data_IF_670887655764
#
_entry.id   IF_670887655764
#
_cell.length_a   1.000
_cell.length_b   1.000
_cell.length_c   1.000
_cell.angle_alpha   90.00
_cell.angle_beta   90.00
_cell.angle_gamma   90.00
#
_symmetry.space_group_name_H-M   'P 1'
#
loop_
_entity.id
_entity.type
_entity.pdbx_description
1 polymer ?
#
# COMPACT_ATOMS: atom_id res chain seq x y z
N UNK A 1 -47.65 36.81 -28.30
CA UNK A 1 -48.96 36.43 -28.44
C UNK A 1 -48.73 35.22 -27.19
N UNK A 2 -48.38 34.99 -26.29
CA UNK A 2 -48.34 34.34 -24.72
C UNK A 2 -49.02 34.97 -23.71
N UNK A 3 -49.48 36.01 -23.91
CA UNK A 3 -50.57 37.21 -22.92
C UNK A 3 -51.24 35.74 -22.55
N UNK A 4 -52.40 35.51 -23.90
CA UNK A 4 -53.33 34.99 -23.59
C UNK A 4 -53.57 33.82 -23.24
N UNK A 5 -52.76 32.75 -23.70
CA UNK A 5 -52.65 31.35 -22.61
C UNK A 5 -52.77 31.05 -21.15
N UNK A 6 -51.14 31.94 -21.06
CA UNK A 6 -51.19 32.21 -19.80
C UNK A 6 -52.43 32.66 -19.07
N UNK A 7 -52.92 33.83 -19.05
CA UNK A 7 -54.48 34.61 -18.90
C UNK A 7 -55.11 33.67 -18.23
N UNK A 8 -55.69 32.53 -19.10
CA UNK A 8 -56.62 31.10 -19.44
C UNK A 8 -56.03 30.56 -18.26
N UNK A 9 -54.54 29.67 -18.50
CA UNK A 9 -54.37 28.99 -17.66
C UNK A 9 -54.20 28.94 -16.09
N UNK A 10 -53.86 30.74 -15.81
CA UNK A 10 -54.31 31.31 -14.39
C UNK A 10 -55.55 31.40 -13.82
N UNK A 11 -56.41 31.71 -15.07
CA UNK A 11 -57.99 31.50 -14.43
C UNK A 11 -58.12 30.38 -14.42
N UNK A 12 -58.17 29.28 -14.92
CA UNK A 12 -58.29 27.68 -14.72
C UNK A 12 -57.91 27.33 -13.18
N UNK A 13 -56.68 27.34 -13.05
CA UNK A 13 -56.08 27.31 -11.95
C UNK A 13 -56.85 27.92 -10.68
N UNK A 14 -56.89 29.60 -10.84
CA UNK A 14 -57.63 29.70 -9.66
C UNK A 14 -58.92 29.81 -9.50
N UNK A 15 -59.51 29.26 -10.58
CA UNK A 15 -61.03 28.75 -10.31
C UNK A 15 -61.01 27.19 -9.57
N UNK A 16 -60.12 26.48 -9.78
CA UNK A 16 -60.06 25.04 -9.68
C UNK A 16 -59.03 24.94 -8.06
N UNK A 17 -58.97 26.25 -7.43
CA UNK A 17 -57.31 26.28 -6.70
C UNK A 17 -57.21 25.42 -5.42
N UNK A 18 -58.36 24.89 -5.17
CA UNK A 18 -58.15 23.73 -4.16
C UNK A 18 -57.42 22.08 -4.49
N UNK A 19 -58.20 21.97 -6.18
CA UNK A 19 -57.38 20.61 -6.91
C UNK A 19 -56.11 21.06 -7.37
N UNK A 20 -55.35 22.31 -7.66
CA UNK A 20 -54.61 22.71 -8.11
C UNK A 20 -53.75 22.49 -7.10
N UNK A 21 -54.01 22.65 -5.48
CA UNK A 21 -53.45 22.56 -4.29
C UNK A 21 -53.47 20.94 -3.72
N UNK A 22 -54.45 20.38 -4.17
CA UNK A 22 -53.77 18.74 -3.32
C UNK A 22 -53.12 17.99 -4.96
N UNK A 23 -53.34 18.30 -6.14
CA UNK A 23 -52.38 17.92 -7.44
C UNK A 23 -50.80 18.22 -6.68
N UNK A 24 -50.62 19.41 -6.55
CA UNK A 24 -49.31 20.00 -6.12
C UNK A 24 -49.02 19.38 -4.84
N UNK A 25 -49.24 19.14 -4.14
CA UNK A 25 -49.48 17.92 -2.75
C UNK A 25 -48.79 16.53 -2.83
N UNK A 26 -49.77 16.14 -3.93
CA UNK A 26 -49.69 14.45 -4.71
C UNK A 26 -47.98 14.78 -5.04
N UNK A 27 -47.72 15.46 -6.02
CA UNK A 27 -46.64 15.64 -6.54
C UNK A 27 -45.65 15.88 -5.95
N UNK A 28 -45.57 16.83 -4.63
CA UNK A 28 -44.33 16.59 -4.00
C UNK A 28 -44.26 15.57 -3.24
N UNK A 29 -45.00 15.18 -2.40
CA UNK A 29 -45.09 13.82 -1.81
C UNK A 29 -44.58 12.76 -2.60
N UNK A 30 -44.76 12.83 -3.84
CA UNK A 30 -44.47 11.54 -5.33
C UNK A 30 -42.68 12.03 -5.19
N UNK A 31 -42.58 13.42 -5.09
CA UNK A 31 -41.17 13.69 -5.56
C UNK A 31 -39.95 13.55 -4.51
N UNK A 32 -40.78 13.78 -3.17
CA UNK A 32 -40.42 13.28 -1.83
C UNK A 32 -40.06 12.19 -1.76
N UNK A 33 -40.68 11.18 -2.16
CA UNK A 33 -40.67 9.72 -2.21
C UNK A 33 -39.55 9.18 -3.20
N UNK A 34 -39.77 9.96 -3.98
CA UNK A 34 -38.92 9.44 -5.07
C UNK A 34 -37.01 9.73 -4.70
N UNK A 35 -37.05 11.10 -3.97
CA UNK A 35 -35.72 11.69 -3.77
C UNK A 35 -35.23 10.61 -2.81
N UNK A 36 -36.40 10.08 -1.83
CA UNK A 36 -35.90 9.36 -0.54
C UNK A 36 -35.32 7.92 -0.75
N UNK A 37 -35.77 7.47 -1.92
CA UNK A 37 -35.64 6.38 -2.66
C UNK A 37 -34.19 6.27 -3.59
N UNK A 38 -34.18 7.42 -4.51
CA UNK A 38 -33.15 7.14 -5.18
C UNK A 38 -31.65 8.11 -5.28
N UNK A 39 -32.26 9.28 -4.06
CA UNK A 39 -30.95 9.52 -4.09
C UNK A 39 -29.79 9.16 -3.23
N UNK A 40 -28.70 9.01 -4.15
CA UNK A 40 -27.49 8.13 -3.75
C UNK A 40 -26.49 9.19 -3.78
N UNK A 41 -25.77 8.77 -3.16
CA UNK A 41 -24.28 10.14 -3.10
C UNK A 41 -22.93 8.60 -3.63
N UNK A 42 -22.51 8.83 -4.96
CA UNK A 42 -21.32 8.63 -5.05
C UNK A 42 -20.21 9.60 -4.73
N UNK A 43 -18.85 8.64 -4.23
CA UNK A 43 -17.92 9.41 -4.00
C UNK A 43 -16.93 8.86 -5.14
N UNK A 44 -17.78 8.24 -6.00
CA UNK A 44 -16.62 7.46 -7.19
C UNK A 44 -16.27 8.53 -8.20
N UNK A 45 -15.01 8.98 -8.47
CA UNK A 45 -14.58 10.29 -9.59
C UNK A 45 -15.08 9.69 -10.59
N UNK A 46 -14.61 8.39 -11.10
CA UNK A 46 -14.69 7.69 -12.04
C UNK A 46 -16.22 7.85 -13.14
N UNK A 47 -17.13 8.11 -12.29
CA UNK A 47 -18.81 8.48 -12.68
C UNK A 47 -18.58 9.82 -13.13
N UNK A 48 -17.74 10.91 -12.87
CA UNK A 48 -17.53 12.42 -13.49
C UNK A 48 -17.50 12.53 -15.02
N UNK A 49 -16.87 10.76 -15.20
CA UNK A 49 -16.49 10.92 -16.83
C UNK A 49 -17.48 9.73 -17.28
N UNK A 50 -17.46 10.11 -18.78
CA UNK A 50 -18.56 9.45 -19.54
C UNK A 50 -17.35 7.95 -20.09
N UNK A 51 -18.59 6.86 -19.82
CA UNK A 51 -18.09 5.65 -20.10
C UNK A 51 -17.79 5.06 -21.36
N UNK A 52 -18.16 6.47 -22.30
CA UNK A 52 -17.59 5.71 -24.00
C UNK A 52 -16.43 6.34 -24.31
N UNK A 53 -15.09 7.15 -23.27
CA UNK A 53 -13.66 7.37 -23.27
C UNK A 53 -13.10 6.18 -23.64
N UNK A 54 -12.15 6.26 -24.54
CA UNK A 54 -11.61 5.39 -24.80
C UNK A 54 -10.03 4.65 -23.71
N UNK A 55 -9.99 5.98 -22.78
CA UNK A 55 -9.08 5.08 -21.62
C UNK A 55 -10.07 4.38 -20.57
N UNK A 56 -11.00 5.05 -20.88
CA UNK A 56 -11.95 4.30 -19.40
C UNK A 56 -12.63 3.03 -20.26
N UNK A 57 -12.48 3.03 -21.10
CA UNK A 57 -12.75 1.38 -21.90
C UNK A 57 -11.84 0.27 -21.52
N UNK A 58 -10.24 1.16 -21.93
CA UNK A 58 -9.12 0.11 -21.56
C UNK A 58 -9.22 0.16 -20.03
N UNK A 59 -8.98 0.49 -18.96
CA UNK A 59 -9.12 0.51 -17.74
C UNK A 59 -10.08 0.18 -16.97
N UNK A 60 -11.70 -0.30 -17.56
CA UNK A 60 -12.43 -1.50 -17.59
C UNK A 60 -12.15 -2.39 -17.85
N UNK A 61 -11.83 -3.00 -19.31
CA UNK A 61 -11.13 -4.20 -19.53
C UNK A 61 -9.91 -4.70 -18.81
N UNK A 62 -9.03 -3.80 -17.97
CA UNK A 62 -7.76 -3.91 -17.39
C UNK A 62 -8.42 -4.90 -16.03
N UNK A 63 -9.71 -3.95 -15.70
CA UNK A 63 -10.61 -4.10 -14.44
C UNK A 63 -10.92 -5.98 -14.14
N UNK A 64 -11.47 -5.96 -15.45
CA UNK A 64 -11.81 -7.35 -15.31
C UNK A 64 -10.92 -8.22 -16.02
N UNK A 65 -10.09 -8.33 -16.54
CA UNK A 65 -9.19 -9.07 -16.39
C UNK A 65 -7.90 -9.55 -15.39
N UNK A 66 -7.99 -8.39 -14.02
CA UNK A 66 -7.05 -8.51 -13.10
C UNK A 66 -8.19 -8.13 -11.86
N UNK A 67 -9.43 -8.95 -11.60
CA UNK A 67 -9.85 -8.52 -10.57
C UNK A 67 -9.50 -8.26 -8.88
N UNK A 68 -8.23 -8.73 -9.10
CA UNK A 68 -7.66 -8.90 -7.59
C UNK A 68 -6.69 -7.66 -7.33
N UNK A 69 -6.79 -7.07 -8.44
CA UNK A 69 -6.25 -5.19 -8.42
C UNK A 69 -7.31 -4.37 -8.05
N UNK A 70 -8.28 -4.90 -8.21
CA UNK A 70 -9.54 -4.01 -7.57
C UNK A 70 -9.59 -4.15 -6.01
N UNK A 71 -9.89 -2.62 -5.86
CA UNK A 71 -10.41 -2.81 -4.42
C UNK A 71 -8.91 -2.99 -3.19
N UNK A 72 -7.66 -3.01 -3.95
CA UNK A 72 -6.62 -3.64 -3.32
C UNK A 72 -6.37 -1.89 -2.32
N UNK A 73 -6.23 -2.34 -0.92
CA UNK A 73 -5.72 -1.92 0.50
C UNK A 73 -4.20 -2.07 0.40
N UNK A 74 -3.59 -0.52 0.25
CA UNK A 74 -2.45 -0.89 0.50
C UNK A 74 -1.99 0.13 2.06
N UNK A 75 -1.42 -0.46 2.80
CA UNK A 75 -1.13 0.27 4.04
C UNK A 75 0.74 0.27 4.39
N UNK A 76 1.59 1.38 4.24
CA UNK A 76 2.73 1.57 4.50
C UNK A 76 3.11 1.81 5.90
N UNK A 77 4.60 0.83 6.29
CA UNK A 77 4.78 0.94 7.48
C UNK A 77 6.09 1.55 7.36
N UNK A 78 6.21 2.61 8.38
CA UNK A 78 7.71 3.53 8.11
C UNK A 78 8.04 3.05 9.74
N UNK A 79 9.11 2.62 10.38
CA UNK A 79 9.98 2.63 11.19
C UNK A 79 11.76 3.10 10.94
N UNK A 80 12.14 3.19 12.34
CA UNK A 80 13.66 3.96 12.32
C UNK A 80 14.66 2.93 11.70
N UNK A 81 14.29 1.53 12.07
CA UNK A 81 15.05 0.48 11.23
C UNK A 81 13.90 -0.32 10.32
N UNK A 82 14.86 -0.77 9.43
CA UNK A 82 14.76 -1.71 8.06
C UNK A 82 13.47 -2.43 8.97
N UNK A 83 14.81 -3.53 9.35
CA UNK A 83 14.61 -4.82 10.07
C UNK A 83 12.84 -4.83 10.66
N UNK A 84 12.68 -3.48 11.63
CA UNK A 84 11.82 -3.49 12.28
C UNK A 84 10.43 -2.89 11.37
N UNK A 85 10.40 -2.28 10.51
CA UNK A 85 9.53 -2.27 9.73
C UNK A 85 8.64 -3.59 8.65
N UNK A 86 10.08 -4.68 8.61
CA UNK A 86 9.46 -5.60 8.13
C UNK A 86 8.89 -6.55 9.25
N UNK A 87 9.82 -6.51 10.47
CA UNK A 87 9.05 -7.41 11.33
C UNK A 87 7.41 -7.03 11.84
N UNK A 88 7.48 -5.48 11.83
CA UNK A 88 5.94 -4.91 11.96
C UNK A 88 4.65 -5.45 10.88
N UNK A 89 5.45 -5.58 9.88
CA UNK A 89 4.16 -5.73 8.67
C UNK A 89 4.25 -7.42 8.24
N UNK A 90 5.30 -8.12 8.88
CA UNK A 90 4.74 -9.50 8.95
C UNK A 90 4.08 -10.06 10.03
N UNK A 91 3.85 -9.29 11.18
CA UNK A 91 3.08 -9.38 12.20
C UNK A 91 1.95 -8.71 12.16
N UNK A 92 1.74 -7.55 10.96
CA UNK A 92 -0.16 -7.22 10.94
C UNK A 92 -0.39 -7.93 9.99
N UNK A 93 0.01 -8.73 9.15
CA UNK A 93 -0.21 -9.54 7.89
C UNK A 93 -0.68 -10.77 8.26
N UNK A 94 -0.15 -11.25 10.12
CA UNK A 94 0.01 -12.76 10.19
C UNK A 94 -1.86 -12.27 11.11
N UNK A 95 -1.67 -10.98 11.40
CA UNK A 95 -3.32 -10.80 12.05
C UNK A 95 -4.46 -10.76 11.24
N UNK A 96 -4.36 -9.93 10.00
CA UNK A 96 -4.73 -9.59 8.84
C UNK A 96 -5.53 -10.97 8.06
N UNK A 97 -4.54 -11.91 8.43
CA UNK A 97 -4.72 -13.40 7.95
C UNK A 97 -5.52 -13.92 8.57
N UNK A 98 -5.90 -13.97 9.53
CA UNK A 98 -6.98 -14.62 10.40
C UNK A 98 -8.57 -14.16 10.09
N UNK A 99 -8.30 -12.61 10.18
CA UNK A 99 -9.86 -12.28 9.60
C UNK A 99 -10.20 -12.59 8.12
N UNK A 100 -10.46 -13.56 7.59
CA UNK A 100 -10.92 -13.87 6.51
C UNK A 100 -12.54 -13.08 5.98
N UNK A 101 -13.33 -13.01 6.78
CA UNK A 101 -14.58 -12.39 6.67
C UNK A 101 -14.34 -10.96 6.12
N UNK A 102 -13.33 -10.10 6.65
CA UNK A 102 -13.26 -8.78 6.10
C UNK A 102 -12.07 -8.70 5.22
N UNK A 103 -11.00 -9.80 4.87
CA UNK A 103 -10.26 -9.59 4.50
C UNK A 103 -9.74 -11.21 3.41
N UNK A 104 -10.14 -10.73 1.73
CA UNK A 104 -10.35 -11.67 0.98
C UNK A 104 -8.78 -12.70 0.59
N UNK A 105 -7.63 -11.71 0.85
CA UNK A 105 -5.63 -11.99 1.04
C UNK A 105 -5.55 -10.67 1.26
N UNK A 106 -3.81 -11.83 2.45
CA UNK A 106 -2.87 -10.20 2.53
C UNK A 106 -1.55 -10.71 2.11
N UNK A 107 -0.98 -9.64 1.26
CA UNK A 107 0.10 -10.14 1.07
C UNK A 107 1.48 -8.90 1.40
N UNK A 108 2.38 -9.71 1.48
CA UNK A 108 3.23 -9.10 2.10
C UNK A 108 4.77 -8.82 0.54
N UNK A 109 4.48 -8.14 -0.23
CA UNK A 109 5.78 -8.09 -1.26
C UNK A 109 6.70 -8.43 -1.17
N UNK A 110 7.75 -7.71 0.41
CA UNK A 110 9.02 -8.11 0.39
C UNK A 110 9.10 -9.62 1.20
N UNK A 111 8.07 -9.96 1.26
CA UNK A 111 8.40 -11.44 2.28
C UNK A 111 7.88 -12.35 0.88
N UNK A 112 8.11 -12.55 -0.44
CA UNK A 112 7.70 -13.27 -1.03
C UNK A 112 9.13 -14.30 -0.72
N UNK A 113 8.91 -15.76 -0.74
CA UNK A 113 9.71 -16.62 -0.26
C UNK A 113 10.91 -16.77 -1.28
N UNK A 114 10.51 -16.73 -2.60
CA UNK A 114 11.07 -16.67 -4.00
C UNK A 114 12.33 -15.49 -3.80
N UNK A 115 11.70 -14.37 -3.20
CA UNK A 115 12.59 -13.47 -3.20
C UNK A 115 13.35 -13.13 -1.77
N UNK A 116 13.09 -13.78 -0.81
CA UNK A 116 13.86 -14.09 0.35
C UNK A 116 15.09 -14.67 -0.16
N UNK A 117 14.73 -16.08 -0.77
CA UNK A 117 16.10 -17.26 -1.07
C UNK A 117 16.56 -16.65 -2.18
N UNK A 118 16.43 -16.14 -2.70
CA UNK A 118 17.06 -16.00 -4.51
C UNK A 118 17.37 -14.52 -4.74
N UNK A 119 16.71 -13.48 -3.74
CA UNK A 119 17.38 -12.18 -3.80
C UNK A 119 18.33 -11.61 -4.66
N UNK A 120 19.53 -12.40 -4.19
CA UNK A 120 21.31 -12.05 -4.31
C UNK A 120 20.76 -12.59 -6.26
N UNK A 121 20.27 -12.99 -6.89
CA UNK A 121 20.52 -13.48 -8.04
C UNK A 121 19.81 -12.07 -8.87
N UNK A 122 19.37 -11.25 -8.23
CA UNK A 122 18.63 -10.06 -9.13
C UNK A 122 19.77 -8.80 -9.22
N UNK A 123 20.71 -9.14 -8.30
CA UNK A 123 21.75 -7.96 -8.36
C UNK A 123 23.16 -8.44 -9.78
N UNK A 124 23.22 -7.09 -10.00
CA UNK A 124 24.00 -7.09 -11.52
C UNK A 124 25.54 -8.22 -11.25
N UNK A 125 26.06 -8.48 -11.82
CA UNK A 125 27.32 -9.71 -11.48
C UNK A 125 28.23 -8.97 -10.90
N UNK A 126 28.47 -7.57 -11.70
CA UNK A 126 29.50 -6.90 -10.35
C UNK A 126 29.69 -6.51 -9.22
N UNK A 127 28.22 -6.37 -8.98
CA UNK A 127 27.62 -6.38 -7.47
C UNK A 127 27.57 -6.92 -6.44
N UNK A 128 27.21 -8.39 -7.46
CA UNK A 128 27.29 -9.41 -6.86
C UNK A 128 28.57 -10.23 -6.21
N UNK A 129 29.65 -10.05 -7.09
CA UNK A 129 30.96 -10.32 -6.84
C UNK A 129 31.74 -9.38 -5.63
N UNK A 130 30.91 -8.04 -5.68
CA UNK A 130 31.56 -7.37 -4.59
C UNK A 130 30.72 -7.97 -2.96
N UNK A 131 29.65 -8.20 -2.81
CA UNK A 131 28.98 -8.38 -1.87
C UNK A 131 29.18 -10.07 -1.58
N UNK A 132 29.70 -10.78 -2.48
CA UNK A 132 30.46 -12.09 -2.36
C UNK A 132 31.87 -11.77 -1.65
N UNK A 133 32.75 -11.11 -2.31
CA UNK A 133 34.32 -11.10 -1.58
C UNK A 133 34.39 -10.06 -0.36
N UNK A 134 32.78 -9.67 0.05
CA UNK A 134 32.51 -8.88 1.02
C UNK A 134 32.50 -9.81 2.36
N UNK A 135 31.08 -10.52 2.03
CA UNK A 135 31.11 -11.51 2.59
C UNK A 135 31.99 -12.69 3.35
N UNK A 136 32.48 -12.89 2.13
CA UNK A 136 33.73 -14.21 2.30
C UNK A 136 35.05 -13.34 3.45
N UNK A 137 35.54 -11.92 3.38
CA UNK A 137 36.61 -11.13 3.91
C UNK A 137 36.09 -11.16 5.31
N UNK A 138 34.66 -11.19 5.86
CA UNK A 138 33.61 -10.91 6.68
C UNK A 138 33.90 -12.54 7.41
N UNK A 139 33.53 -13.70 6.99
CA UNK A 139 33.47 -14.50 7.65
C UNK A 139 34.29 -14.92 9.05
N UNK A 140 35.14 -14.48 9.49
CA UNK A 140 35.82 -15.02 10.58
C UNK A 140 34.89 -14.30 11.47
N UNK A 141 34.54 -13.03 11.54
CA UNK A 141 33.35 -12.30 12.04
C UNK A 141 32.30 -12.40 12.24
N UNK A 142 31.31 -12.84 10.72
CA UNK A 142 30.43 -13.29 10.92
C UNK A 142 29.93 -14.62 11.67
N UNK A 143 31.37 -15.47 11.77
CA UNK A 143 30.97 -17.23 12.15
C UNK A 143 31.11 -16.52 13.83
N UNK A 144 32.06 -15.71 14.09
CA UNK A 144 32.06 -15.70 15.98
C UNK A 144 30.72 -14.76 16.43
N UNK A 145 29.63 -13.91 15.73
CA UNK A 145 28.43 -13.32 15.50
C UNK A 145 27.57 -14.57 15.59
N UNK A 146 27.67 -15.45 14.68
CA UNK A 146 26.21 -16.76 14.39
C UNK A 146 26.32 -17.31 15.68
N UNK A 147 27.52 -17.70 16.20
CA UNK A 147 27.60 -18.24 17.56
C UNK A 147 27.20 -17.99 18.70
N UNK A 148 27.53 -16.83 19.35
CA UNK A 148 26.93 -15.68 20.24
C UNK A 148 26.35 -14.54 19.53
N UNK A 149 24.79 -14.20 19.22
CA UNK A 149 24.16 -13.51 18.60
C UNK A 149 24.03 -12.12 20.09
N UNK A 150 24.88 -12.09 21.15
CA UNK A 150 25.11 -10.80 22.07
C UNK A 150 25.61 -9.84 21.71
N UNK A 151 25.32 -8.80 22.61
CA UNK A 151 26.57 -7.59 22.73
C UNK A 151 27.76 -8.17 23.31
N UNK A 152 27.70 -8.80 23.71
CA UNK A 152 29.06 -10.12 24.50
C UNK A 152 29.73 -10.18 23.69
N UNK A 153 29.34 -11.64 22.77
CA UNK A 153 29.57 -12.12 21.57
C UNK A 153 30.19 -11.38 20.03
N UNK A 154 29.57 -9.92 20.02
CA UNK A 154 29.89 -9.08 18.99
C UNK A 154 31.11 -8.08 19.81
N UNK A 155 31.74 -8.10 21.06
CA UNK A 155 32.66 -7.42 21.51
C UNK A 155 33.93 -8.17 21.80
N UNK A 156 33.91 -9.41 22.16
CA UNK A 156 34.58 -10.52 21.72
C UNK A 156 35.09 -10.80 20.74
N UNK A 157 34.08 -10.80 19.32
CA UNK A 157 34.49 -11.36 18.04
C UNK A 157 35.59 -9.62 17.02
N UNK A 158 35.22 -8.20 17.65
CA UNK A 158 35.86 -7.17 17.73
C UNK A 158 37.15 -7.43 18.18
N UNK A 159 37.58 -8.06 19.50
CA UNK A 159 38.44 -7.80 20.48
C UNK A 159 39.82 -9.00 19.66
N UNK A 160 39.03 -9.77 18.95
CA UNK A 160 39.55 -10.65 18.19
C UNK A 160 40.07 -10.43 16.98
N UNK A 161 39.45 -10.09 16.30
CA UNK A 161 39.92 -8.46 15.24
C UNK A 161 40.93 -7.93 15.53
N UNK A 162 40.71 -6.99 16.77
CA UNK A 162 41.94 -5.91 16.69
C UNK A 162 43.12 -6.54 17.18
N UNK A 163 43.15 -7.70 18.23
CA UNK A 163 44.35 -8.97 18.64
C UNK A 163 45.04 -9.28 17.71
N UNK A 164 44.14 -9.91 16.19
CA UNK A 164 44.72 -10.28 14.64
C UNK A 164 45.61 -9.47 14.13
N UNK A 165 45.34 -7.97 14.59
CA UNK A 165 45.30 -6.55 13.70
C UNK A 165 47.02 -6.20 14.56
N UNK A 166 47.06 -6.32 15.75
CA UNK A 166 48.18 -5.99 16.55
C UNK A 166 49.12 -7.27 16.55
N UNK A 167 48.73 -8.07 16.39
CA UNK A 167 49.70 -9.14 16.00
C UNK A 167 50.50 -9.18 14.79
N UNK A 168 50.12 -8.54 13.64
CA UNK A 168 50.51 -8.25 12.16
C UNK A 168 49.32 -9.77 11.20
N UNK A 169 49.17 -10.48 12.12
CA UNK A 169 48.12 -11.29 11.28
C UNK A 169 46.85 -11.02 10.56
N UNK A 170 45.99 -10.02 10.75
CA UNK A 170 45.23 -8.73 10.14
C UNK A 170 45.85 -7.75 9.93
N UNK A 171 45.04 -7.42 8.21
CA UNK A 171 44.96 -5.60 8.19
C UNK A 171 43.86 -4.52 8.18
N UNK A 172 43.84 -3.83 9.01
CA UNK A 172 42.74 -3.09 9.27
C UNK A 172 42.16 -2.85 8.55
N UNK A 173 42.21 -2.20 6.98
CA UNK A 173 41.62 -1.69 5.98
C UNK A 173 40.73 -2.09 5.35
N UNK A 174 40.51 -4.00 5.13
CA UNK A 174 39.70 -4.73 4.87
C UNK A 174 38.26 -4.47 5.73
N UNK A 175 38.60 -3.96 6.82
CA UNK A 175 37.20 -3.75 8.16
C UNK A 175 36.67 -2.28 8.31
N UNK A 176 37.25 -1.69 7.76
CA UNK A 176 37.26 -0.03 8.08
C UNK A 176 35.63 0.49 7.66
N UNK A 177 35.51 0.30 6.06
CA UNK A 177 33.76 0.19 5.77
C UNK A 177 32.65 0.03 6.47
N UNK A 178 33.36 -1.67 6.83
CA UNK A 178 32.17 -2.16 7.82
C UNK A 178 32.10 -1.45 8.88
N UNK A 179 33.25 -1.05 10.29
CA UNK A 179 32.81 -0.01 11.04
C UNK A 179 32.35 1.06 10.99
N UNK A 180 32.52 2.07 9.52
CA UNK A 180 32.17 3.08 9.33
C UNK A 180 30.70 3.16 9.46
N UNK A 181 30.31 2.04 8.58
CA UNK A 181 28.67 1.56 8.25
C UNK A 181 28.09 1.73 9.59
N UNK A 182 29.03 0.59 10.79
CA UNK A 182 27.95 0.81 12.17
C UNK A 182 27.96 1.89 12.91
N UNK A 183 29.03 2.86 12.66
CA UNK A 183 29.32 3.90 13.48
C UNK A 183 28.01 5.27 12.73
N UNK A 184 27.55 5.30 12.08
CA UNK A 184 26.64 6.06 11.17
C UNK A 184 25.36 5.87 11.59
N UNK A 185 25.19 4.11 11.67
CA UNK A 185 23.07 4.00 11.77
C UNK A 185 23.14 4.48 13.52
#
# INVERSE_FOLDING_TARGET
MLSLPIGRLVAACSRRAILVLLLFAVLVGGALAVSMRRLDVTTDTSTMFSAKLPWKTRSDTLARLFPQQQDQLVAVIDADLPEEAQETARALAAQLRQDGAHFLSVNVPQQNPYLVDHGLLFLDPKNLQAVLDSTVTAQPFLGGLAADPSGRGLFDALSLIALGVAQGQADLKGFRPALEAFAAT
#
